data_IF_551407279838
#
_entry.id   IF_551407279838
#
_cell.length_a   1.000
_cell.length_b   1.000
_cell.length_c   1.000
_cell.angle_alpha   90.00
_cell.angle_beta   90.00
_cell.angle_gamma   90.00
#
_symmetry.space_group_name_H-M   'P 1'
#
loop_
_entity.id
_entity.type
_entity.pdbx_description
1 polymer ?
#
# COMPACT_ATOMS: atom_id res chain seq x y z
N UNK A 1 -4.26 -8.72 5.81
CA UNK A 1 -3.56 -9.10 4.66
C UNK A 1 -2.45 -9.53 5.03
N UNK A 2 -1.75 -10.80 4.27
CA UNK A 2 -0.35 -11.42 4.41
C UNK A 2 0.62 -10.99 3.17
N UNK A 3 1.33 -10.75 3.30
CA UNK A 3 2.66 -9.64 2.28
C UNK A 3 3.55 -10.73 2.55
N UNK A 4 3.52 -12.06 2.94
CA UNK A 4 4.73 -12.53 2.47
C UNK A 4 5.42 -12.89 1.09
N UNK A 5 4.30 -13.18 -0.04
CA UNK A 5 4.83 -13.62 -1.44
C UNK A 5 5.46 -12.32 -2.14
N UNK A 6 4.63 -10.69 -1.34
CA UNK A 6 5.09 -9.51 -2.08
C UNK A 6 6.46 -8.97 -1.65
N UNK A 7 6.93 -9.65 -0.28
CA UNK A 7 8.14 -9.21 0.00
C UNK A 7 9.12 -10.21 0.09
N UNK A 8 9.06 -11.44 -1.08
CA UNK A 8 9.73 -12.31 -1.96
C UNK A 8 9.94 -11.46 -2.88
N UNK A 9 8.69 -11.00 -3.97
CA UNK A 9 9.35 -10.67 -4.73
C UNK A 9 10.43 -9.17 -4.70
N UNK A 10 10.53 -8.17 -3.94
CA UNK A 10 11.50 -7.76 -3.32
C UNK A 10 12.96 -8.46 -3.33
N UNK A 11 13.08 -9.74 -2.96
CA UNK A 11 14.45 -9.95 -2.87
C UNK A 11 14.52 -9.77 -1.33
N UNK A 12 14.14 -8.92 -0.32
CA UNK A 12 14.58 -8.91 1.15
C UNK A 12 15.15 -9.68 2.06
N UNK A 13 16.42 -9.78 2.12
CA UNK A 13 16.42 -11.20 3.02
C UNK A 13 15.79 -11.33 4.08
N UNK A 14 15.81 -12.38 4.60
CA UNK A 14 14.79 -12.98 5.51
C UNK A 14 15.49 -12.28 7.10
N UNK A 15 16.47 -12.16 6.95
CA UNK A 15 17.21 -11.66 8.59
C UNK A 15 17.67 -10.10 8.27
N UNK A 16 17.23 -9.25 7.35
CA UNK A 16 16.98 -7.80 7.45
C UNK A 16 15.56 -7.45 7.96
N UNK A 17 15.29 -7.52 9.28
CA UNK A 17 14.45 -7.38 9.88
C UNK A 17 14.11 -5.94 9.91
N UNK A 18 15.07 -4.75 9.86
CA UNK A 18 14.03 -3.03 10.11
C UNK A 18 13.94 -3.51 8.33
N UNK A 19 15.00 -3.40 7.32
CA UNK A 19 14.05 -3.37 5.81
C UNK A 19 12.92 -4.06 5.66
N UNK A 20 12.41 -5.34 6.67
CA UNK A 20 11.22 -6.24 6.10
C UNK A 20 10.35 -5.66 6.82
N UNK A 21 10.58 -4.85 7.99
CA UNK A 21 9.50 -3.83 8.84
C UNK A 21 9.25 -3.24 7.92
N UNK A 22 10.29 -1.96 7.52
CA UNK A 22 9.82 -1.22 6.36
C UNK A 22 9.11 -1.39 4.94
N UNK A 23 9.34 -2.64 4.53
CA UNK A 23 8.85 -3.07 3.47
C UNK A 23 7.22 -3.30 3.67
N UNK A 24 7.19 -3.70 4.78
CA UNK A 24 6.21 -4.56 5.32
C UNK A 24 4.79 -3.09 5.61
N UNK A 25 5.14 -2.20 6.29
CA UNK A 25 4.72 -0.93 6.46
C UNK A 25 4.16 -0.41 5.40
N UNK A 26 5.56 -0.06 4.15
CA UNK A 26 4.69 0.28 2.67
C UNK A 26 4.10 -0.38 2.54
N UNK A 27 3.73 -1.87 2.44
CA UNK A 27 3.09 -2.71 1.31
C UNK A 27 1.46 -2.83 2.18
N UNK A 28 1.37 -2.43 3.48
CA UNK A 28 0.20 -2.23 4.70
C UNK A 28 -0.32 -0.32 3.61
N UNK A 29 0.87 0.49 3.93
CA UNK A 29 0.29 1.48 2.98
C UNK A 29 -0.29 1.89 1.86
N UNK A 30 -0.08 0.36 1.19
CA UNK A 30 -0.21 0.56 -0.47
C UNK A 30 -1.71 0.29 -0.27
N UNK A 31 -2.14 -0.97 0.41
CA UNK A 31 -3.43 -1.65 0.94
C UNK A 31 -4.09 -0.83 1.14
N UNK A 32 -3.84 -0.02 1.89
CA UNK A 32 -5.07 1.07 2.68
C UNK A 32 -5.39 2.20 1.79
N UNK A 33 -4.77 2.43 0.81
CA UNK A 33 -4.55 3.89 -0.33
C UNK A 33 -5.16 3.21 -1.14
N UNK A 34 -5.53 1.91 -1.98
CA UNK A 34 -6.06 1.46 -2.79
C UNK A 34 -7.45 0.99 -1.94
N UNK A 35 -7.30 0.77 -0.89
CA UNK A 35 -8.59 0.41 0.02
C UNK A 35 -9.28 2.04 -0.25
N UNK A 36 -9.23 3.06 0.08
CA UNK A 36 -9.59 4.31 -0.62
C UNK A 36 -9.40 4.89 -1.36
N UNK A 37 -8.77 4.55 -2.72
CA UNK A 37 -9.12 4.44 -4.39
C UNK A 37 -10.42 3.70 -5.14
N UNK A 38 -10.86 2.69 -4.35
CA UNK A 38 -11.35 1.74 -4.07
C UNK A 38 -13.22 2.21 -4.10
N UNK A 39 -13.03 2.97 -2.99
CA UNK A 39 -14.22 3.45 -2.20
C UNK A 39 -14.52 4.75 -2.68
N UNK A 40 -13.30 5.77 -3.33
CA UNK A 40 -13.79 6.73 -3.79
C UNK A 40 -14.32 6.90 -5.17
N UNK A 41 -14.02 5.89 -5.70
CA UNK A 41 -14.44 5.31 -7.45
C UNK A 41 -15.79 4.33 -7.04
N UNK A 42 -16.31 3.79 -5.98
CA UNK A 42 -17.55 3.26 -6.07
C UNK A 42 -18.53 4.09 -5.23
N UNK A 43 -17.64 5.05 -4.28
CA UNK A 43 -18.91 5.65 -3.14
C UNK A 43 -18.33 6.99 -3.24
N UNK A 44 -18.57 7.99 -4.39
CA UNK A 44 -17.40 9.22 -4.56
C UNK A 44 -18.14 10.29 -3.72
N UNK A 45 -19.34 9.95 -2.61
CA UNK A 45 -20.19 10.89 -2.05
C UNK A 45 -20.09 10.76 -0.56
N UNK A 46 -19.67 9.53 -0.11
CA UNK A 46 -19.22 8.48 1.26
C UNK A 46 -17.80 8.49 1.30
N UNK A 47 -17.13 8.12 0.50
CA UNK A 47 -15.87 7.03 0.49
C UNK A 47 -15.03 7.77 1.71
N UNK A 48 -14.93 9.32 2.46
CA UNK A 48 -14.19 9.80 3.42
C UNK A 48 -14.86 9.10 4.41
N UNK A 49 -16.13 9.10 4.75
CA UNK A 49 -17.20 8.86 5.58
C UNK A 49 -16.30 7.43 6.04
N UNK A 50 -16.52 6.26 5.10
CA UNK A 50 -16.30 4.76 5.51
C UNK A 50 -14.73 4.65 5.55
N UNK A 51 -14.04 5.41 4.57
CA UNK A 51 -12.63 5.27 4.72
C UNK A 51 -11.84 5.60 6.47
N UNK A 52 -12.86 6.62 6.70
CA UNK A 52 -12.54 7.17 8.31
C UNK A 52 -13.12 5.80 9.46
N UNK A 53 -14.17 5.68 8.67
CA UNK A 53 -14.57 3.89 9.69
C UNK A 53 -13.64 3.00 9.66
N UNK A 54 -13.36 3.13 8.80
CA UNK A 54 -12.08 1.46 8.35
C UNK A 54 -11.20 1.83 9.17
N UNK A 55 -10.32 3.17 8.99
CA UNK A 55 -8.71 3.36 10.06
C UNK A 55 -9.50 3.27 11.17
N UNK A 56 -10.41 3.54 11.61
CA UNK A 56 -10.75 3.48 13.30
C UNK A 56 -11.24 1.88 13.36
N UNK A 57 -11.63 1.53 12.63
CA UNK A 57 -11.37 -0.42 13.02
C UNK A 57 -10.70 -1.05 13.15
N UNK A 58 -10.38 -1.64 14.30
CA UNK A 58 -8.73 -1.97 15.31
C UNK A 58 -8.70 -3.26 14.01
N UNK A 59 -8.08 -3.14 13.10
CA UNK A 59 -7.49 -3.85 12.18
C UNK A 59 -6.00 -4.26 12.90
N UNK A 60 -5.76 -5.49 12.56
CA UNK A 60 -4.24 -6.30 12.77
C UNK A 60 -3.11 -5.78 11.92
N UNK A 61 -3.33 -5.44 10.66
CA UNK A 61 -2.43 -4.41 10.20
C UNK A 61 -2.43 -2.77 10.02
N UNK A 62 -3.08 -2.43 10.67
CA UNK A 62 -2.93 -0.62 10.94
C UNK A 62 -2.03 -0.43 11.26
N UNK A 63 -1.07 0.05 11.64
CA UNK A 63 -0.27 0.32 12.92
C UNK A 63 -0.42 1.93 13.63
N UNK A 64 -2.04 0.95 14.37
CA UNK A 64 -2.82 2.34 15.83
C UNK A 64 -2.24 2.42 17.10
N UNK A 65 -1.79 3.05 17.43
CA UNK A 65 -1.28 3.05 18.88
C UNK A 65 -2.57 3.00 19.61
N UNK A 66 -2.41 2.49 21.51
CA UNK A 66 -3.46 2.12 21.83
C UNK A 66 -4.59 3.21 21.83
N UNK A 67 -4.69 4.27 21.94
CA UNK A 67 -5.64 6.03 21.65
C UNK A 67 -6.36 5.07 20.34
N UNK A 68 -5.87 4.56 19.24
CA UNK A 68 -6.53 4.77 17.47
C UNK A 68 -5.88 5.04 16.89
N UNK A 69 -5.13 5.88 17.12
CA UNK A 69 -4.15 6.95 16.79
C UNK A 69 -2.72 6.08 15.73
N UNK A 70 -3.25 6.74 14.22
CA UNK A 70 -1.99 6.45 13.26
C UNK A 70 -0.70 6.37 13.92
N UNK A 71 0.41 5.54 13.85
CA UNK A 71 1.49 5.90 13.78
C UNK A 71 2.43 6.75 12.75
N UNK A 72 2.80 7.84 13.43
CA UNK A 72 3.48 9.00 12.36
C UNK A 72 3.74 8.80 11.14
N UNK A 73 4.84 7.96 11.30
CA UNK A 73 5.52 7.47 10.17
C UNK A 73 4.79 6.81 8.83
N UNK A 74 3.68 6.24 9.55
CA UNK A 74 2.96 5.24 8.38
C UNK A 74 2.01 6.11 8.13
N UNK A 75 1.54 7.64 9.12
CA UNK A 75 0.72 8.33 8.15
C UNK A 75 1.69 9.36 6.98
N UNK A 76 2.31 9.58 7.33
CA UNK A 76 3.46 9.84 5.63
C UNK A 76 3.26 8.89 5.12
N UNK A 77 4.09 7.72 5.59
CA UNK A 77 3.47 6.96 3.83
C UNK A 77 2.63 6.80 3.38
N UNK A 78 1.38 6.80 4.25
CA UNK A 78 0.15 6.45 3.41
C UNK A 78 -0.36 7.30 2.59
N UNK A 79 0.30 9.05 3.41
CA UNK A 79 -0.25 10.02 2.61
C UNK A 79 0.55 10.07 1.20
N UNK A 80 1.92 9.66 0.84
CA UNK A 80 2.49 9.66 -0.32
C UNK A 80 1.76 8.71 -1.12
N UNK A 81 1.53 7.78 -1.18
CA UNK A 81 0.84 6.80 -1.42
C UNK A 81 -0.64 7.29 -2.16
N UNK A 82 -1.51 7.36 -1.69
CA UNK A 82 -2.88 9.02 -1.28
C UNK A 82 -1.97 9.72 -2.53
N UNK A 83 -1.53 10.06 -2.25
CA UNK A 83 -0.98 11.46 -3.64
C UNK A 83 -0.42 11.10 -4.68
N UNK A 84 0.15 9.44 -5.13
CA UNK A 84 0.10 9.39 -6.01
C UNK A 84 -1.03 8.36 -7.15
N UNK A 85 -1.89 7.82 -5.76
CA UNK A 85 -2.87 7.69 -6.55
C UNK A 85 -3.94 8.04 -6.48
N UNK A 86 -3.95 9.77 -6.05
CA UNK A 86 -5.29 11.03 -6.66
C UNK A 86 -4.69 11.32 -7.45
N UNK A 87 -3.17 11.50 -8.49
CA UNK A 87 -2.81 11.79 -9.78
C UNK A 87 -2.94 10.91 -10.56
N UNK A 88 -2.52 9.65 -10.60
CA UNK A 88 -2.59 8.58 -11.63
C UNK A 88 -3.76 7.92 -11.71
N UNK A 89 -4.64 8.20 -10.80
CA UNK A 89 -5.72 6.76 -10.45
C UNK A 89 -5.57 5.33 -10.41
N UNK A 90 -6.75 4.62 -10.97
CA UNK A 90 -6.18 2.90 -10.93
C UNK A 90 -5.59 2.52 -12.42
N UNK A 91 -5.05 3.56 -13.65
CA UNK A 91 -5.13 3.19 -14.47
C UNK A 91 -3.36 2.45 -14.53
N UNK A 92 -2.83 3.25 -14.12
CA UNK A 92 -1.30 2.57 -13.78
C UNK A 92 -0.43 2.92 -12.12
N UNK A 93 -0.24 1.94 -12.04
CA UNK A 93 0.52 1.33 -10.92
C UNK A 93 1.95 1.19 -10.66
N UNK A 94 2.57 1.61 -11.88
CA UNK A 94 3.92 1.96 -11.69
C UNK A 94 4.76 2.65 -11.55
N UNK A 95 3.65 3.93 -11.01
CA UNK A 95 4.35 5.18 -10.41
C UNK A 95 4.51 4.63 -8.42
N UNK A 96 3.57 3.74 -8.55
CA UNK A 96 3.32 3.66 -7.09
C UNK A 96 4.65 2.49 -6.93
N UNK A 97 4.75 1.42 -7.67
CA UNK A 97 6.23 0.67 -7.78
C UNK A 97 7.42 1.26 -7.96
N UNK A 98 7.83 2.44 -8.45
CA UNK A 98 8.85 3.15 -8.42
C UNK A 98 8.76 3.74 -7.31
N UNK A 99 7.86 4.41 -6.44
CA UNK A 99 8.22 5.23 -5.88
C UNK A 99 8.73 4.00 -4.19
N UNK A 100 7.71 2.90 -4.46
CA UNK A 100 8.29 1.75 -3.27
C UNK A 100 9.57 1.36 -3.36
N UNK A 101 10.14 0.65 -4.49
CA UNK A 101 11.76 0.80 -4.93
C UNK A 101 12.52 1.84 -4.23
N UNK A 102 12.62 2.82 -4.67
CA UNK A 102 13.00 3.96 -3.91
C UNK A 102 13.40 4.51 -2.42
N UNK A 103 11.90 3.82 -2.40
CA UNK A 103 11.57 4.29 -1.03
C UNK A 103 12.21 2.61 0.04
N UNK A 104 12.56 1.81 -0.55
CA UNK A 104 13.13 0.67 0.08
C UNK A 104 14.71 0.89 -0.48
N UNK A 105 15.20 1.71 -0.81
CA UNK A 105 16.37 1.74 -1.81
C UNK A 105 17.12 0.20 -2.38
N UNK A 106 16.11 -0.27 -3.00
CA UNK A 106 16.50 -1.55 -3.56
C UNK A 106 17.60 -0.78 -4.61
N UNK A 107 19.01 -2.62 -5.03
CA UNK A 107 19.85 -2.18 -6.01
C UNK A 107 19.17 -2.05 -7.42
N UNK A 108 20.15 -1.12 -8.00
CA UNK A 108 19.34 -0.84 -9.22
C UNK A 108 19.41 -1.97 -10.35
N UNK A 109 20.32 -3.17 -9.88
CA UNK A 109 20.21 -4.57 -10.78
C UNK A 109 18.91 -5.10 -11.01
N UNK A 110 17.99 -5.43 -11.93
CA UNK A 110 17.06 -5.74 -12.04
C UNK A 110 15.40 -4.10 -11.75
N UNK A 111 15.68 -3.10 -11.90
CA UNK A 111 14.77 -2.09 -11.43
C UNK A 111 13.62 -2.49 -11.80
N UNK A 112 13.24 -2.66 -13.46
CA UNK A 112 12.41 -2.42 -14.53
C UNK A 112 11.18 -4.10 -14.32
N UNK A 113 12.25 -4.79 -14.22
CA UNK A 113 11.52 -6.41 -13.99
C UNK A 113 11.07 -6.24 -12.50
N UNK A 114 11.21 -5.93 -11.50
CA UNK A 114 11.29 -5.89 -10.06
C UNK A 114 9.49 -4.54 -10.15
N UNK A 115 9.71 -3.53 -10.91
CA UNK A 115 9.09 -2.09 -10.31
C UNK A 115 7.26 -3.08 -11.20
N UNK A 116 8.01 -3.37 -12.45
CA UNK A 116 6.39 -4.20 -13.61
C UNK A 116 5.92 -5.74 -12.72
N UNK A 117 6.80 -6.10 -11.82
CA UNK A 117 6.00 -7.47 -11.36
C UNK A 117 5.24 -6.68 -10.19
N UNK A 118 6.12 -5.44 -9.56
CA UNK A 118 5.13 -5.13 -8.56
C UNK A 118 3.91 -4.08 -8.66
N UNK A 119 4.08 -3.47 -10.25
CA UNK A 119 2.59 -2.91 -10.58
C UNK A 119 1.92 -3.60 -10.61
N UNK A 120 1.67 -5.29 -11.36
CA UNK A 120 0.92 -5.95 -11.28
C UNK A 120 0.28 -6.86 -10.19
N UNK A 121 0.67 -6.80 -9.36
CA UNK A 121 0.71 -7.39 -8.00
C UNK A 121 -0.36 -6.11 -7.13
N UNK A 122 0.12 -5.01 -7.66
CA UNK A 122 -0.90 -3.86 -6.55
C UNK A 122 -1.95 -4.11 -7.72
N UNK A 123 -1.87 -4.33 -8.87
CA UNK A 123 -3.41 -3.77 -9.68
C UNK A 123 -4.00 -5.44 -9.07
N UNK A 124 -3.41 -6.21 -9.10
CA UNK A 124 -4.06 -7.20 -8.52
C UNK A 124 -4.70 -7.07 -6.89
N UNK A 125 -3.81 -6.84 -6.10
CA UNK A 125 -4.76 -6.31 -5.17
C UNK A 125 -5.70 -5.52 -5.10
N UNK A 126 -5.85 -4.17 -5.72
CA UNK A 126 -6.84 -3.44 -6.21
C UNK A 126 -7.99 -4.44 -6.54
N UNK A 127 -7.93 -5.23 -7.74
CA UNK A 127 -8.88 -5.61 -8.20
C UNK A 127 -9.66 -6.65 -7.08
N UNK A 128 -9.01 -7.47 -6.11
CA UNK A 128 -9.52 -8.21 -5.08
C UNK A 128 -10.34 -7.56 -4.24
N UNK A 129 -9.66 -6.19 -3.94
CA UNK A 129 -10.44 -5.02 -2.93
C UNK A 129 -11.79 -4.79 -3.38
N UNK A 130 -11.56 -4.38 -4.84
CA UNK A 130 -12.93 -3.94 -5.71
C UNK A 130 -13.52 -4.72 -5.22
N UNK A 131 -13.69 -6.11 -6.05
CA UNK A 131 -14.37 -7.34 -5.85
C UNK A 131 -15.05 -7.36 -4.45
N UNK A 132 -14.34 -6.69 -3.44
CA UNK A 132 -14.98 -7.21 -1.95
C UNK A 132 -16.11 -6.26 -1.70
N UNK A 133 -16.08 -5.12 -2.41
CA UNK A 133 -16.74 -3.64 -2.20
C UNK A 133 -18.24 -3.78 -3.02
N UNK A 134 -18.28 -4.66 -3.59
CA UNK A 134 -19.49 -5.04 -4.53
C UNK A 134 -20.29 -5.98 -4.95
#
# INVERSE_FOLDING_TARGET
MNFSNELNILKINKFCFRKRKKAYQHMQAIAVSLWRLALQNSFPSEYEIIFGAYLCKKNSHIPINKQGILDPYFQKVLQSYIEILNTHGDSDFTEVSSHLINMLQLSKVNNDAIKLKLALTIRTMYNDIFKKLI
#
